data_IF_056113431139
#
_entry.id   IF_056113431139
#
_cell.length_a   1.000
_cell.length_b   1.000
_cell.length_c   1.000
_cell.angle_alpha   90.00
_cell.angle_beta   90.00
_cell.angle_gamma   90.00
#
_symmetry.space_group_name_H-M   'P 1'
#
loop_
_entity.id
_entity.type
_entity.pdbx_description
1 polymer ?
#
# COMPACT_ATOMS: atom_id res chain seq x y z
N UNK A 1 6.37 8.31 20.29
CA UNK A 1 5.91 8.57 18.87
C UNK A 1 7.13 8.51 17.88
N UNK A 2 8.35 9.32 17.98
CA UNK A 2 9.00 10.11 16.98
C UNK A 2 9.89 8.34 16.51
N UNK A 3 10.51 7.25 17.58
CA UNK A 3 11.42 5.87 17.40
C UNK A 3 10.22 5.04 16.76
N UNK A 4 8.74 4.86 16.38
CA UNK A 4 7.95 3.71 16.12
C UNK A 4 7.73 4.23 14.41
N UNK A 5 7.79 5.64 14.37
CA UNK A 5 7.77 6.56 13.09
C UNK A 5 9.35 5.89 12.20
N UNK A 6 10.17 5.93 12.92
CA UNK A 6 11.66 5.61 12.03
C UNK A 6 11.67 4.11 12.13
N UNK A 7 11.01 3.66 12.71
CA UNK A 7 11.51 1.89 12.55
C UNK A 7 10.13 1.53 11.16
N UNK A 8 8.82 2.59 11.35
CA UNK A 8 8.07 1.93 9.89
C UNK A 8 8.49 2.27 8.90
N UNK A 9 9.20 3.46 8.66
CA UNK A 9 10.10 3.68 7.23
C UNK A 9 11.49 2.73 7.50
N UNK A 10 11.70 1.77 7.98
CA UNK A 10 12.74 0.69 7.78
C UNK A 10 11.78 -0.94 7.22
N UNK A 11 10.58 -0.66 7.25
CA UNK A 11 9.93 -2.11 6.91
C UNK A 11 9.48 -1.44 5.35
N UNK A 12 10.22 -2.44 4.60
CA UNK A 12 9.93 -2.54 3.23
C UNK A 12 8.91 -3.95 2.42
N UNK A 13 8.73 -3.68 1.32
CA UNK A 13 7.68 -4.98 0.82
C UNK A 13 8.51 -5.58 -0.21
N UNK A 14 9.18 -6.52 -0.28
CA UNK A 14 9.73 -7.67 -0.83
C UNK A 14 9.31 -8.67 -1.09
N UNK A 15 9.31 -9.65 -2.42
CA UNK A 15 8.15 -10.87 -2.62
C UNK A 15 7.02 -11.14 -1.68
N UNK A 16 5.85 -9.68 -1.36
CA UNK A 16 4.87 -9.71 -1.33
C UNK A 16 4.92 -9.82 0.54
N UNK A 17 6.22 -9.56 0.92
CA UNK A 17 6.52 -9.98 2.36
C UNK A 17 7.27 -8.48 2.89
N UNK A 18 6.36 -8.56 3.77
CA UNK A 18 7.29 -7.15 5.04
C UNK A 18 8.33 -7.59 5.79
N UNK A 19 9.25 -7.08 5.09
CA UNK A 19 10.92 -7.24 5.91
C UNK A 19 11.19 -6.06 6.14
N UNK A 20 12.27 -6.13 7.21
CA UNK A 20 13.63 -5.30 7.36
C UNK A 20 14.95 -5.85 6.63
N UNK A 21 16.20 -4.68 6.76
CA UNK A 21 17.34 -5.42 6.07
C UNK A 21 18.06 -5.48 6.98
N UNK A 22 19.13 -5.99 6.91
CA UNK A 22 20.28 -6.90 7.65
C UNK A 22 20.98 -5.39 8.49
N UNK A 23 21.25 -4.42 7.44
CA UNK A 23 22.08 -3.37 7.72
C UNK A 23 20.90 -2.43 8.87
N UNK A 24 19.80 -2.25 8.19
CA UNK A 24 18.85 -1.14 9.08
C UNK A 24 18.18 -2.27 10.74
N UNK A 25 18.20 -3.37 10.76
CA UNK A 25 18.20 -3.91 11.67
C UNK A 25 19.83 -3.95 12.89
N UNK A 26 20.58 -3.99 12.26
CA UNK A 26 22.08 -3.74 12.88
C UNK A 26 22.19 -2.14 13.63
N UNK A 27 21.62 -1.53 12.85
CA UNK A 27 21.52 -0.06 13.15
C UNK A 27 20.60 0.02 14.52
N UNK A 28 19.65 -0.78 14.10
CA UNK A 28 18.52 -0.48 15.87
C UNK A 28 19.54 -1.15 16.56
N UNK A 29 19.89 -2.03 16.60
CA UNK A 29 20.22 -2.86 17.46
C UNK A 29 21.78 -2.07 17.93
N UNK A 30 22.21 -1.22 17.62
CA UNK A 30 23.50 -0.60 17.68
C UNK A 30 24.65 -1.55 17.49
N UNK A 31 24.61 -2.50 16.72
CA UNK A 31 25.52 -3.33 16.65
C UNK A 31 26.43 -3.44 14.70
N UNK A 32 27.43 -3.95 14.54
CA UNK A 32 28.04 -4.14 13.54
C UNK A 32 27.00 -4.96 12.53
N UNK A 33 26.37 -4.76 11.30
CA UNK A 33 25.97 -5.03 10.37
C UNK A 33 26.60 -7.07 10.40
N UNK A 34 28.26 -6.96 9.81
CA UNK A 34 28.93 -8.41 10.27
C UNK A 34 28.67 -8.75 11.36
N UNK A 35 28.48 -8.39 12.82
CA UNK A 35 28.44 -9.18 13.81
C UNK A 35 26.85 -9.81 13.99
N UNK A 36 25.68 -9.01 13.88
CA UNK A 36 24.51 -9.36 13.65
C UNK A 36 24.72 -10.72 12.47
N UNK A 37 24.88 -10.66 11.06
CA UNK A 37 25.30 -11.51 10.38
C UNK A 37 25.59 -12.71 10.66
N UNK A 38 26.76 -12.23 11.29
CA UNK A 38 27.57 -13.52 12.23
C UNK A 38 26.74 -14.41 13.09
N UNK A 39 26.08 -14.04 13.92
CA UNK A 39 24.99 -14.36 15.04
C UNK A 39 24.19 -15.35 14.36
N UNK A 40 22.96 -14.53 13.10
CA UNK A 40 22.29 -15.35 12.14
C UNK A 40 23.23 -16.61 11.67
N UNK A 41 24.07 -16.61 11.38
CA UNK A 41 24.64 -17.72 10.67
C UNK A 41 24.74 -18.64 11.62
N UNK A 42 25.50 -18.56 12.95
CA UNK A 42 25.87 -19.25 13.77
C UNK A 42 24.38 -20.14 14.34
N UNK A 43 23.01 -19.51 14.45
CA UNK A 43 22.08 -19.77 14.55
C UNK A 43 21.10 -20.08 13.73
N UNK A 44 21.43 -20.51 12.34
CA UNK A 44 20.83 -20.43 10.85
C UNK A 44 19.10 -21.77 11.50
N UNK A 45 19.43 -23.00 11.80
CA UNK A 45 17.95 -23.43 12.08
C UNK A 45 16.79 -22.86 12.42
N UNK A 46 17.45 -21.20 13.56
CA UNK A 46 15.93 -20.73 13.62
C UNK A 46 15.43 -19.60 12.65
N UNK A 47 16.53 -19.70 11.42
CA UNK A 47 15.95 -18.71 10.56
C UNK A 47 15.98 -19.57 8.88
N UNK A 48 14.64 -20.17 8.83
CA UNK A 48 14.45 -21.09 7.62
C UNK A 48 13.65 -19.93 6.68
N UNK A 49 13.79 -19.86 4.92
CA UNK A 49 13.86 -19.31 3.83
C UNK A 49 12.41 -18.31 4.27
N UNK A 50 11.94 -18.86 4.86
CA UNK A 50 9.95 -17.66 4.87
C UNK A 50 10.37 -17.04 6.19
N UNK A 51 11.65 -17.15 7.47
CA UNK A 51 11.72 -16.31 8.10
C UNK A 51 13.24 -15.51 7.43
N UNK A 52 14.06 -15.58 6.56
CA UNK A 52 15.11 -14.39 6.57
C UNK A 52 15.52 -15.19 4.85
N UNK A 53 15.95 -13.89 4.30
CA UNK A 53 16.25 -14.67 2.57
C UNK A 53 17.05 -13.80 2.41
N UNK A 54 18.08 -13.81 1.41
CA UNK A 54 18.78 -13.24 1.00
C UNK A 54 18.90 -12.59 -0.34
N UNK A 55 18.58 -11.23 -0.98
CA UNK A 55 17.82 -10.55 -1.74
C UNK A 55 18.66 -10.93 -3.03
N UNK A 56 18.37 -10.87 -3.75
CA UNK A 56 18.94 -11.05 -5.25
C UNK A 56 19.43 -9.50 -5.76
N UNK A 57 20.27 -9.51 -7.01
CA UNK A 57 21.28 -8.03 -7.20
C UNK A 57 19.79 -7.00 -7.73
N UNK A 58 19.04 -7.36 -8.52
CA UNK A 58 17.70 -6.76 -9.06
C UNK A 58 17.10 -6.41 -7.83
N UNK A 59 16.29 -6.74 -7.31
CA UNK A 59 15.67 -6.76 -5.92
C UNK A 59 16.23 -5.79 -5.34
N UNK A 60 17.49 -5.70 -4.85
CA UNK A 60 18.28 -4.69 -3.91
C UNK A 60 18.35 -3.09 -4.99
N UNK A 61 18.49 -3.22 -6.13
CA UNK A 61 18.51 -2.20 -6.89
C UNK A 61 17.40 -1.82 -7.13
N UNK A 62 15.98 -2.13 -7.30
CA UNK A 62 15.16 -1.81 -7.43
C UNK A 62 14.79 -1.30 -6.00
N UNK A 63 15.27 -1.27 -4.90
CA UNK A 63 14.73 -1.10 -3.90
C UNK A 63 15.40 -0.15 -3.50
N UNK A 64 16.79 0.23 -3.91
CA UNK A 64 17.45 1.60 -4.05
C UNK A 64 16.88 2.83 -4.46
N UNK A 65 16.39 2.44 -5.98
CA UNK A 65 15.72 3.12 -6.51
C UNK A 65 14.48 4.08 -6.00
N UNK A 66 13.15 2.46 -5.14
CA UNK A 66 12.24 3.30 -4.36
C UNK A 66 12.68 4.09 -3.07
N UNK A 67 14.03 3.87 -2.36
CA UNK A 67 14.28 4.97 -1.22
C UNK A 67 14.67 6.05 -1.89
N UNK A 68 15.83 6.39 -2.74
CA UNK A 68 15.87 7.65 -3.59
C UNK A 68 14.70 8.37 -3.73
N UNK A 69 13.84 8.05 -4.60
CA UNK A 69 12.34 8.74 -5.04
C UNK A 69 11.45 8.92 -3.88
N UNK A 70 11.39 8.21 -2.75
CA UNK A 70 10.62 8.74 -1.32
C UNK A 70 11.50 10.02 -0.56
N UNK A 71 12.67 9.86 -0.25
CA UNK A 71 13.29 10.47 0.78
C UNK A 71 14.89 10.67 0.23
N UNK A 72 14.76 11.90 0.05
CA UNK A 72 15.98 12.33 -0.48
C UNK A 72 16.98 12.69 0.83
N UNK A 73 16.45 12.23 2.45
CA UNK A 73 17.06 12.40 3.65
C UNK A 73 18.08 10.82 3.84
N UNK A 74 18.00 10.29 2.68
CA UNK A 74 17.99 8.67 3.08
C UNK A 74 19.42 8.69 2.81
N UNK A 75 20.47 9.70 3.60
CA UNK A 75 22.27 9.38 3.27
C UNK A 75 22.61 8.09 3.59
N UNK A 76 21.40 7.36 4.58
CA UNK A 76 21.80 6.06 5.48
C UNK A 76 22.10 4.62 4.26
N UNK A 77 21.15 4.40 3.13
CA UNK A 77 21.17 3.38 2.36
C UNK A 77 22.45 3.76 1.22
N UNK A 78 22.68 5.13 1.00
CA UNK A 78 23.80 5.45 0.33
C UNK A 78 25.51 5.03 0.70
N UNK A 79 25.05 5.16 2.36
CA UNK A 79 26.19 5.58 2.79
C UNK A 79 26.87 3.82 3.63
N UNK A 80 26.02 2.95 3.40
CA UNK A 80 25.73 1.24 3.63
C UNK A 80 26.37 0.74 2.33
N UNK A 81 26.04 1.34 1.09
CA UNK A 81 25.85 0.69 -0.37
C UNK A 81 27.33 1.10 -0.36
N UNK A 82 27.88 2.56 -0.21
CA UNK A 82 29.49 2.56 -0.56
C UNK A 82 30.72 1.95 0.51
N UNK A 83 30.04 1.16 1.68
CA UNK A 83 30.92 0.18 2.60
C UNK A 83 30.69 -0.83 2.38
N UNK A 84 29.80 -1.28 1.47
CA UNK A 84 29.61 -2.64 1.76
C UNK A 84 30.56 -3.34 -0.18
N UNK A 85 30.99 -4.54 -0.34
CA UNK A 85 31.90 -4.74 -1.04
C UNK A 85 30.15 -5.12 -1.84
N UNK A 86 30.55 -4.57 -3.38
CA UNK A 86 29.70 -5.08 -4.79
C UNK A 86 28.78 -6.47 -4.44
N UNK A 87 29.45 -7.34 -4.47
CA UNK A 87 29.58 -8.54 -3.73
C UNK A 87 28.49 -9.02 -2.80
N UNK A 88 28.38 -8.67 -1.78
CA UNK A 88 27.58 -9.35 -0.46
C UNK A 88 26.30 -8.46 -0.27
N UNK A 89 25.01 -9.06 -1.04
CA UNK A 89 23.78 -8.33 -0.99
C UNK A 89 23.49 -8.81 0.48
N UNK A 90 22.42 -7.82 0.49
CA UNK A 90 21.62 -7.53 2.25
C UNK A 90 20.83 -9.03 2.81
N UNK A 91 20.70 -8.94 3.60
CA UNK A 91 19.88 -9.66 4.08
C UNK A 91 18.30 -9.34 4.75
N UNK A 92 17.20 -9.88 4.23
CA UNK A 92 16.00 -9.56 4.40
C UNK A 92 15.43 -10.44 5.71
N UNK A 93 14.66 -9.64 6.70
CA UNK A 93 14.20 -10.94 7.51
C UNK A 93 13.16 -10.20 7.80
N UNK A 94 11.85 -11.21 7.51
CA UNK A 94 10.54 -11.03 8.20
C UNK A 94 10.22 -10.86 9.40
N UNK A 95 8.80 -10.59 9.91
CA UNK A 95 8.47 -10.44 10.87
C UNK A 95 8.68 -11.39 11.89
N UNK A 96 8.77 -12.87 11.36
CA UNK A 96 8.97 -13.69 12.23
C UNK A 96 10.29 -14.15 12.42
N UNK A 97 11.34 -13.46 11.11
CA UNK A 97 12.64 -13.53 11.40
C UNK A 97 13.05 -12.29 12.44
N UNK A 98 12.75 -11.55 12.41
CA UNK A 98 13.24 -10.97 13.21
C UNK A 98 13.00 -10.93 14.79
N UNK A 99 11.56 -11.53 14.97
CA UNK A 99 10.91 -12.66 16.42
C UNK A 99 11.99 -13.77 16.98
N UNK A 100 12.64 -14.45 15.44
CA UNK A 100 13.97 -15.07 16.37
C UNK A 100 15.23 -14.50 16.78
N UNK A 101 15.48 -13.16 16.15
CA UNK A 101 16.62 -12.17 16.79
C UNK A 101 16.59 -11.87 18.29
N UNK A 102 15.26 -11.81 18.64
CA UNK A 102 15.03 -11.79 20.47
C UNK A 102 15.43 -13.02 21.04
N UNK A 103 15.75 -14.20 20.12
CA UNK A 103 16.70 -15.16 21.03
C UNK A 103 17.54 -15.17 21.35
N UNK A 104 18.84 -14.58 20.16
CA UNK A 104 20.12 -14.59 19.47
C UNK A 104 20.57 -13.47 19.94
N UNK A 105 19.98 -12.41 20.15
CA UNK A 105 20.59 -11.05 20.66
C UNK A 105 19.79 -10.46 21.98
N UNK A 106 21.13 -10.95 22.92
CA UNK A 106 20.89 -11.05 24.46
C UNK A 106 20.73 -9.99 25.13
N UNK A 107 21.30 -8.87 24.71
CA UNK A 107 21.47 -7.37 25.80
C UNK A 107 19.79 -6.84 25.60
N UNK A 108 20.06 -5.95 27.01
CA UNK A 108 18.76 -5.30 26.83
C UNK A 108 18.20 -4.60 26.26
N UNK A 109 18.69 -3.84 25.29
CA UNK A 109 18.82 -2.99 24.94
C UNK A 109 18.10 -3.69 23.15
N UNK A 110 18.94 -4.94 23.01
CA UNK A 110 18.53 -5.70 21.54
C UNK A 110 16.85 -6.05 22.26
N UNK A 111 15.96 -6.50 23.49
CA UNK A 111 15.20 -6.82 24.12
C UNK A 111 14.18 -5.41 23.47
N UNK A 112 14.57 -4.33 24.46
CA UNK A 112 13.72 -3.06 23.95
C UNK A 112 13.27 -2.76 22.62
N UNK A 113 14.15 -2.82 22.14
CA UNK A 113 14.22 -2.45 20.34
C UNK A 113 13.55 -3.42 19.82
N UNK A 114 13.76 -5.06 19.99
CA UNK A 114 12.89 -5.98 19.27
C UNK A 114 11.05 -5.52 19.80
N UNK A 115 10.94 -4.63 20.96
CA UNK A 115 9.56 -5.07 21.25
C UNK A 115 9.00 -4.03 20.41
N UNK A 116 9.99 -2.86 19.94
CA UNK A 116 9.51 -1.66 19.27
C UNK A 116 9.29 -2.09 17.66
N UNK A 117 10.07 -2.85 17.40
CA UNK A 117 10.24 -3.47 15.97
C UNK A 117 9.08 -4.01 15.32
N UNK A 118 8.51 -4.99 16.87
CA UNK A 118 7.47 -6.15 16.41
C UNK A 118 5.51 -5.00 16.56
N UNK A 119 6.10 -3.75 17.71
CA UNK A 119 4.97 -3.20 17.47
C UNK A 119 4.67 -2.07 16.10
N UNK A 120 6.00 -2.07 15.79
CA UNK A 120 5.98 -1.15 14.53
C UNK A 120 5.49 -2.36 13.23
N UNK A 121 5.70 -3.57 13.36
CA UNK A 121 5.19 -4.30 12.30
C UNK A 121 3.39 -4.48 12.28
N UNK A 122 2.91 -4.70 13.38
CA UNK A 122 1.75 -4.21 13.99
C UNK A 122 1.00 -3.26 13.57
N UNK A 123 1.50 -1.93 13.96
CA UNK A 123 1.00 -0.75 13.26
C UNK A 123 0.77 -0.58 12.11
N UNK A 124 1.90 -1.19 11.49
CA UNK A 124 2.02 -1.39 9.79
C UNK A 124 0.62 -1.81 9.19
N UNK A 125 0.67 -3.24 9.42
CA UNK A 125 -0.24 -4.20 9.51
C UNK A 125 -1.72 -3.55 9.38
N UNK A 126 -1.97 -3.06 10.74
CA UNK A 126 -3.07 -2.43 11.09
C UNK A 126 -3.61 -1.25 9.90
N UNK A 127 -2.03 -0.56 9.55
CA UNK A 127 -2.80 0.53 8.61
C UNK A 127 -2.94 0.25 7.36
N UNK A 128 -2.59 -0.92 6.55
CA UNK A 128 -2.91 -1.58 5.45
C UNK A 128 -4.36 -2.28 5.53
N UNK A 129 -4.77 -3.22 6.68
CA UNK A 129 -6.03 -3.48 6.81
C UNK A 129 -7.02 -2.28 6.68
N UNK A 130 -6.88 -1.06 7.27
CA UNK A 130 -7.38 0.07 7.19
C UNK A 130 -7.63 0.73 5.33
N UNK A 131 -6.25 0.48 5.32
CA UNK A 131 -6.28 1.00 3.44
C UNK A 131 -7.28 0.40 2.25
N UNK A 132 -7.03 -1.28 2.57
CA UNK A 132 -7.85 -2.11 1.87
C UNK A 132 -9.51 -2.11 1.85
N UNK A 133 -9.93 -2.09 3.14
CA UNK A 133 -11.35 -1.68 3.14
C UNK A 133 -11.80 -0.28 2.58
N UNK A 134 -11.20 0.65 3.21
CA UNK A 134 -11.39 1.86 2.57
C UNK A 134 -11.23 2.05 1.15
N UNK A 135 -10.47 0.95 0.03
CA UNK A 135 -10.73 1.14 -1.36
C UNK A 135 -11.56 0.09 -1.49
N UNK A 136 -12.00 -0.97 -0.94
CA UNK A 136 -13.26 -2.05 -0.83
C UNK A 136 -14.61 -0.98 -0.96
N UNK A 137 -14.92 -0.37 0.14
CA UNK A 137 -15.69 0.83 0.45
C UNK A 137 -16.13 1.94 -1.05
N UNK A 138 -14.76 2.89 -1.12
CA UNK A 138 -14.81 3.29 -2.90
C UNK A 138 -15.50 2.90 -3.80
N UNK A 139 -14.86 1.57 -3.89
CA UNK A 139 -15.16 0.79 -5.52
C UNK A 139 -16.60 0.64 -5.04
N UNK A 140 -17.32 0.66 -4.30
CA UNK A 140 -18.48 0.29 -3.85
C UNK A 140 -19.46 1.16 -4.41
N UNK A 141 -19.00 2.31 -3.26
CA UNK A 141 -19.73 3.63 -4.08
C UNK A 141 -18.94 4.02 -5.57
N UNK A 142 -18.16 3.79 -6.08
CA UNK A 142 -18.01 3.93 -7.81
C UNK A 142 -19.68 3.39 -8.25
N UNK A 143 -19.67 1.73 -8.10
CA UNK A 143 -20.61 1.51 -8.47
C UNK A 143 -22.14 2.16 -7.99
N UNK A 144 -22.32 2.11 -7.50
CA UNK A 144 -23.49 2.99 -7.04
C UNK A 144 -23.90 4.22 -7.59
N UNK A 145 -22.90 5.00 -7.93
CA UNK A 145 -22.94 6.63 -8.52
C UNK A 145 -23.07 6.02 -10.50
N UNK A 146 -22.26 4.94 -10.25
CA UNK A 146 -22.80 4.74 -12.21
C UNK A 146 -24.18 3.93 -12.30
N UNK A 147 -24.99 3.62 -11.41
CA UNK A 147 -26.37 3.15 -11.50
C UNK A 147 -27.18 4.35 -11.35
N UNK A 148 -26.67 5.43 -10.29
CA UNK A 148 -27.61 6.41 -10.17
C UNK A 148 -27.76 7.51 -11.67
N UNK A 149 -26.35 6.94 -12.59
CA UNK A 149 -25.94 8.41 -13.75
C UNK A 149 -27.19 7.23 -14.69
N UNK A 150 -27.14 6.81 -15.00
CA UNK A 150 -28.28 5.33 -15.52
C UNK A 150 -29.50 5.40 -15.10
N UNK A 151 -30.12 5.79 -13.98
CA UNK A 151 -31.62 6.04 -13.39
C UNK A 151 -31.72 7.31 -13.87
N UNK A 152 -30.31 8.20 -13.85
CA UNK A 152 -30.74 9.73 -14.11
C UNK A 152 -31.03 10.10 -15.77
N UNK A 153 -29.85 9.04 -16.55
CA UNK A 153 -30.36 9.64 -17.50
C UNK A 153 -31.87 9.08 -17.83
N UNK A 154 -32.55 7.86 -17.51
CA UNK A 154 -33.79 7.51 -18.02
C UNK A 154 -34.43 8.34 -17.77
N UNK A 155 -34.68 9.00 -16.41
CA UNK A 155 -35.10 9.75 -16.14
C UNK A 155 -35.69 11.40 -17.10
N UNK A 156 -34.46 12.05 -17.00
CA UNK A 156 -34.20 12.85 -18.33
C UNK A 156 -35.07 12.50 -19.78
N UNK A 157 -34.92 11.18 -20.08
CA UNK A 157 -35.37 10.86 -21.50
C UNK A 157 -36.98 10.36 -21.14
N UNK A 158 -37.28 10.33 -19.94
CA UNK A 158 -38.86 10.33 -19.75
C UNK A 158 -39.37 11.67 -19.49
N UNK A 159 -38.58 12.60 -18.94
CA UNK A 159 -38.93 13.94 -19.54
C UNK A 159 -39.28 14.89 -20.54
N UNK A 160 -38.38 14.15 -21.30
CA UNK A 160 -37.95 14.85 -22.81
C UNK A 160 -39.64 14.07 -23.21
N UNK A 161 -39.59 13.11 -23.03
CA UNK A 161 -40.95 12.18 -24.09
C UNK A 161 -41.77 13.19 -23.54
N UNK A 162 -42.04 13.24 -21.90
CA UNK A 162 -43.48 14.03 -21.79
C UNK A 162 -43.35 15.68 -22.31
N UNK A 163 -42.21 16.14 -22.07
CA UNK A 163 -42.40 17.54 -22.94
C UNK A 163 -42.65 17.59 -24.04
N UNK A 164 -42.64 16.63 -25.35
CA UNK A 164 -42.96 16.49 -26.64
C UNK A 164 -44.33 15.95 -26.36
N UNK A 165 -44.65 15.38 -26.14
CA UNK A 165 -46.40 14.84 -25.73
C UNK A 165 -47.04 16.10 -25.69
N UNK A 166 -46.66 16.92 -24.48
CA UNK A 166 -47.58 18.27 -24.24
C UNK A 166 -47.28 18.97 -25.50
N UNK A 167 -45.94 19.40 -26.08
CA UNK A 167 -45.98 20.30 -27.04
C UNK A 167 -46.82 19.66 -28.49
N UNK A 168 -46.90 18.23 -28.65
CA UNK A 168 -47.92 17.76 -29.66
C UNK A 168 -49.51 18.24 -29.01
N UNK A 169 -49.80 17.73 -27.52
CA UNK A 169 -51.08 18.56 -28.06
C UNK A 169 -51.78 19.64 -27.66
N UNK A 170 -50.36 20.31 -27.55
CA UNK A 170 -50.77 22.47 -27.48
C UNK A 170 -50.80 22.45 -29.15
N UNK A 171 -49.98 21.79 -30.00
CA UNK A 171 -50.04 21.82 -31.50
C UNK A 171 -51.24 21.64 -31.54
N UNK A 172 -51.89 20.46 -31.44
CA UNK A 172 -53.31 19.64 -32.09
C UNK A 172 -53.94 20.78 -31.17
N UNK A 173 -54.54 21.25 -29.75
CA UNK A 173 -55.45 22.40 -29.94
C UNK A 173 -55.09 23.65 -30.83
N UNK A 174 -54.11 23.67 -30.72
CA UNK A 174 -53.96 25.15 -32.22
C UNK A 174 -54.57 25.04 -33.30
N UNK A 175 -54.50 23.89 -33.91
CA UNK A 175 -54.89 23.32 -35.49
C UNK A 175 -56.52 24.15 -35.62
N UNK A 176 -56.36 25.18 -36.31
CA UNK A 176 -57.65 25.35 -37.20
C UNK A 176 -58.32 24.58 -37.49
N UNK A 177 -59.99 24.65 -37.21
CA UNK A 177 -60.64 23.45 -38.02
C UNK A 177 -61.07 23.64 -39.31
N UNK A 178 -61.08 22.49 -39.56
CA UNK A 178 -61.11 22.64 -41.37
C UNK A 178 -62.78 22.25 -41.23
N UNK A 179 -63.34 22.95 -41.19
CA UNK A 179 -65.09 22.57 -41.12
C UNK A 179 -65.28 22.60 -42.48
N UNK A 180 -66.37 21.79 -43.22
CA UNK A 180 -67.25 22.25 -44.33
C UNK A 180 -68.18 23.29 -44.18
N UNK A 181 -68.42 24.36 -44.49
CA UNK A 181 -69.37 25.24 -44.73
C UNK A 181 -70.60 24.54 -45.40
N UNK A 182 -71.57 23.90 -44.93
CA UNK A 182 -72.63 23.67 -45.14
C UNK A 182 -72.94 25.03 -45.48
N UNK A 183 -73.25 25.39 -47.03
CA UNK A 183 -74.40 26.92 -47.76
C UNK A 183 -75.87 26.15 -47.23
N UNK A 184 -76.42 26.97 -46.48
CA UNK A 184 -77.72 27.12 -46.83
C UNK A 184 -78.45 27.53 -48.52
#
# INVERSE_FOLDING_TARGET
MQVIKSIQSRIYEIRGERVMLDFDLALLYEVETRVLNQAVKRNNKRFPEDFMFQLTKQEFENLRIEINNVDMSSQIVMTYSSKRPNSALPYAFTEQGVAMLSGVLRSERAINMNIAIMRAFVDVRKILLKQNNLNEQLLEIKERLGEHDVQLNELYDAMDNMLDEKIAQLKWKDRERIGFKIKE
#
